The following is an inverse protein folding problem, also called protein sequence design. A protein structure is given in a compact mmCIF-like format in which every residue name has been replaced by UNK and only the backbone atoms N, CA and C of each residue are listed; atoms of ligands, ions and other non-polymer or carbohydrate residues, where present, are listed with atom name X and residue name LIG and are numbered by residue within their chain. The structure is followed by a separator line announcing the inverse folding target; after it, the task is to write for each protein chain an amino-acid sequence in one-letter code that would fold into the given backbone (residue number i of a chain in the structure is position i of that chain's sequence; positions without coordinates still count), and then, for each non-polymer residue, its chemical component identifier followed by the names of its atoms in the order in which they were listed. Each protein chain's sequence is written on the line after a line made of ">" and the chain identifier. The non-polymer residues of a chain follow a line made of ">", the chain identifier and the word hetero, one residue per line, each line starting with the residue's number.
data_IF_209859151320
#
_entry.id   IF_209859151320
#
_cell.length_a   1.000
_cell.length_b   1.000
_cell.length_c   1.000
_cell.angle_alpha   90.00
_cell.angle_beta   90.00
_cell.angle_gamma   90.00
#
_symmetry.space_group_name_H-M   'P 1'
#
loop_
_entity.id
_entity.type
_entity.pdbx_description
1 polymer ?
#
# COMPACT_ATOMS: atom_id res chain seq x y z
N UNK A 1 -23.76 -18.56 -12.03
CA UNK A 1 -24.84 -17.74 -12.88
C UNK A 1 -24.78 -16.84 -13.38
N UNK A 2 -24.41 -16.68 -14.02
CA UNK A 2 -23.98 -14.92 -14.63
C UNK A 2 -25.56 -14.44 -14.57
N UNK A 3 -25.32 -13.08 -13.66
CA UNK A 3 -26.34 -11.71 -13.67
C UNK A 3 -25.98 -11.21 -15.12
N UNK A 4 -26.80 -10.96 -15.43
CA UNK A 4 -27.10 -10.32 -17.06
C UNK A 4 -27.80 -8.83 -16.69
N UNK A 5 -26.47 -7.35 -16.37
CA UNK A 5 -27.43 -6.43 -16.09
C UNK A 5 -27.90 -5.84 -17.56
N UNK A 6 -29.09 -5.48 -17.54
CA UNK A 6 -29.84 -5.03 -18.38
C UNK A 6 -30.10 -3.17 -18.07
N UNK A 7 -29.42 -2.60 -19.29
CA UNK A 7 -29.58 -1.09 -19.14
C UNK A 7 -30.96 -1.07 -20.19
N UNK A 8 -31.96 -0.69 -19.46
CA UNK A 8 -33.04 -0.49 -20.44
C UNK A 8 -32.80 0.75 -21.65
N UNK A 9 -32.60 1.09 -22.39
CA UNK A 9 -32.35 2.60 -23.57
C UNK A 9 -33.28 1.80 -24.51
N UNK A 10 -34.52 3.10 -24.58
CA UNK A 10 -35.35 2.90 -25.22
C UNK A 10 -34.92 2.62 -27.07
N UNK A 11 -35.80 1.01 -27.56
CA UNK A 11 -36.04 0.95 -28.88
C UNK A 11 -34.82 -0.05 -29.42
N UNK A 12 -35.16 -0.95 -29.35
CA UNK A 12 -34.07 -2.26 -30.37
C UNK A 12 -32.65 -2.86 -30.48
N UNK A 13 -32.01 -2.51 -28.87
CA UNK A 13 -30.99 -3.45 -29.32
C UNK A 13 -30.07 -3.59 -27.45
N UNK A 14 -30.47 -4.89 -27.22
CA UNK A 14 -30.01 -5.24 -25.70
C UNK A 14 -29.10 -5.70 -26.45
N UNK A 15 -27.73 -4.45 -25.60
CA UNK A 15 -26.60 -4.92 -25.65
C UNK A 15 -25.68 -5.65 -24.63
N UNK A 16 -25.81 -6.88 -24.37
CA UNK A 16 -24.76 -7.70 -23.49
C UNK A 16 -23.15 -7.00 -23.44
N UNK A 17 -23.56 -6.39 -22.04
CA UNK A 17 -22.15 -5.86 -21.94
C UNK A 17 -21.69 -7.35 -21.28
N UNK A 18 -20.34 -7.28 -21.62
CA UNK A 18 -19.63 -8.23 -20.99
C UNK A 18 -19.11 -7.30 -19.97
N UNK A 19 -19.11 -7.50 -18.95
CA UNK A 19 -18.32 -7.21 -17.87
C UNK A 19 -16.93 -8.14 -17.31
N UNK A 20 -15.92 -7.37 -17.18
CA UNK A 20 -14.68 -8.59 -17.40
C UNK A 20 -14.35 -8.70 -16.15
N UNK A 21 -14.27 -8.17 -15.47
CA UNK A 21 -13.97 -7.20 -13.78
C UNK A 21 -15.20 -6.54 -13.16
N UNK A 22 -15.57 -6.63 -11.71
CA UNK A 22 -16.41 -6.23 -10.84
C UNK A 22 -15.58 -5.77 -9.34
N UNK A 23 -15.47 -5.30 -8.70
CA UNK A 23 -15.34 -5.28 -7.13
C UNK A 23 -15.88 -4.06 -6.79
N UNK A 24 -16.45 -4.41 -5.46
CA UNK A 24 -17.74 -3.51 -4.57
C UNK A 24 -16.76 -3.08 -3.48
N UNK A 25 -16.36 -2.08 -2.74
CA UNK A 25 -16.11 -1.59 -1.35
C UNK A 25 -17.42 -0.82 -0.86
N UNK A 26 -18.49 -1.28 0.14
CA UNK A 26 -19.62 -0.59 0.88
C UNK A 26 -19.10 -0.59 1.96
N UNK A 27 -18.15 -0.91 2.93
CA UNK A 27 -17.91 -0.82 4.08
C UNK A 27 -17.42 1.03 4.35
N UNK A 28 -17.67 1.93 4.92
CA UNK A 28 -17.36 3.08 4.86
C UNK A 28 -15.62 3.10 5.49
N UNK A 29 -15.35 2.27 6.31
CA UNK A 29 -14.02 2.13 6.97
C UNK A 29 -12.67 1.88 5.78
N UNK A 30 -13.50 0.29 5.04
CA UNK A 30 -12.42 -0.16 3.73
C UNK A 30 -12.64 1.08 2.61
N UNK A 31 -13.74 1.75 2.63
CA UNK A 31 -13.64 2.67 1.69
C UNK A 31 -12.50 3.70 1.97
N UNK A 32 -12.17 4.47 3.43
CA UNK A 32 -11.34 5.19 3.49
C UNK A 32 -9.93 4.84 3.55
N UNK A 33 -9.70 3.35 3.83
CA UNK A 33 -8.86 2.75 3.51
C UNK A 33 -7.98 3.03 1.79
N UNK A 34 -9.08 2.25 1.23
CA UNK A 34 -8.87 2.70 -0.60
C UNK A 34 -8.50 3.46 -0.69
N UNK A 35 -9.04 4.85 -0.62
CA UNK A 35 -8.98 6.27 -1.23
C UNK A 35 -7.55 6.27 -0.25
N UNK A 36 -7.36 6.00 0.97
CA UNK A 36 -5.71 6.79 1.39
C UNK A 36 -4.90 6.39 1.50
N UNK A 37 -4.79 4.74 0.49
CA UNK A 37 -4.27 3.59 -0.04
C UNK A 37 -3.61 4.62 -1.25
N UNK A 38 -3.89 4.92 -2.14
CA UNK A 38 -4.15 5.64 -3.47
C UNK A 38 -3.23 6.91 -3.49
N UNK A 39 -3.84 7.86 -2.06
CA UNK A 39 -3.53 9.31 -1.80
C UNK A 39 -1.90 9.28 -1.50
N UNK A 40 -1.56 8.09 -0.91
CA UNK A 40 -0.55 8.20 -0.58
C UNK A 40 0.41 7.36 -1.45
N UNK A 41 0.09 6.66 -2.51
CA UNK A 41 0.86 5.48 -3.18
C UNK A 41 1.37 6.58 -4.62
N UNK A 42 1.11 7.87 -4.80
CA UNK A 42 1.48 9.11 -5.71
C UNK A 42 2.67 9.30 -5.55
N UNK A 43 3.47 8.79 -4.13
CA UNK A 43 4.66 9.69 -3.35
C UNK A 43 5.86 8.99 -4.04
N UNK A 44 5.42 7.84 -4.58
CA UNK A 44 6.15 6.48 -4.96
C UNK A 44 6.31 6.28 -6.43
N UNK A 45 5.07 6.60 -7.50
CA UNK A 45 4.89 5.95 -8.47
C UNK A 45 4.07 7.26 -9.31
N UNK A 46 4.06 7.49 -10.38
CA UNK A 46 3.00 7.93 -11.18
C UNK A 46 2.12 7.25 -11.80
N UNK A 47 2.26 5.93 -12.21
CA UNK A 47 2.12 4.84 -13.07
C UNK A 47 1.97 3.36 -12.05
N UNK A 48 1.10 2.53 -12.02
CA UNK A 48 1.14 1.52 -11.79
C UNK A 48 0.27 0.38 -12.87
N UNK A 49 0.69 -0.83 -12.77
CA UNK A 49 -0.37 -1.96 -13.10
C UNK A 49 -1.05 -2.98 -12.03
N UNK A 50 -2.18 -2.35 -12.64
CA UNK A 50 -3.69 -2.96 -11.55
C UNK A 50 -3.75 -4.51 -11.74
N UNK A 51 -3.14 -5.58 -10.98
CA UNK A 51 -3.52 -6.75 -11.32
C UNK A 51 -4.57 -7.38 -10.56
N UNK A 52 -5.71 -8.20 -11.84
CA UNK A 52 -7.08 -8.54 -11.02
C UNK A 52 -7.17 -9.96 -10.99
N UNK A 53 -7.31 -11.24 -10.32
CA UNK A 53 -7.66 -12.29 -10.18
C UNK A 53 -8.30 -13.07 -9.52
N UNK A 54 -8.98 -14.37 -9.58
CA UNK A 54 -10.00 -14.41 -8.77
C UNK A 54 -9.98 -14.32 -7.16
N UNK A 55 -8.49 -14.29 -6.98
CA UNK A 55 -7.90 -14.49 -5.46
C UNK A 55 -8.22 -13.48 -4.96
N UNK A 56 -7.49 -11.87 -5.63
CA UNK A 56 -7.11 -11.06 -5.24
C UNK A 56 -6.92 -9.94 -6.20
N UNK A 57 -6.82 -8.68 -6.01
CA UNK A 57 -6.35 -7.27 -6.32
C UNK A 57 -4.65 -7.04 -5.46
N UNK A 58 -3.84 -7.03 -6.73
CA UNK A 58 -2.53 -7.09 -6.46
C UNK A 58 -1.79 -6.12 -7.50
N UNK A 59 -0.92 -5.26 -6.41
CA UNK A 59 -0.15 -4.02 -6.91
C UNK A 59 1.51 -4.62 -6.43
N UNK A 60 2.53 -4.30 -7.82
CA UNK A 60 3.95 -4.08 -7.07
C UNK A 60 4.32 -3.35 -7.71
N UNK A 61 5.77 -2.41 -7.11
CA UNK A 61 6.26 -1.55 -8.21
C UNK A 61 7.33 -1.07 -7.15
N UNK A 62 8.21 -0.42 -7.76
CA UNK A 62 9.11 0.45 -7.25
C UNK A 62 9.34 1.88 -7.61
N UNK A 63 9.57 3.07 -6.71
CA UNK A 63 9.69 4.39 -6.51
C UNK A 63 10.65 4.44 -7.48
N UNK A 64 10.81 5.74 -8.40
CA UNK A 64 11.36 6.09 -9.71
C UNK A 64 13.06 6.89 -8.52
N UNK A 65 13.82 6.19 -7.70
CA UNK A 65 15.04 6.02 -7.42
C UNK A 65 14.84 4.51 -7.66
N UNK A 66 14.59 3.86 -7.62
CA UNK A 66 14.79 2.55 -7.23
C UNK A 66 15.36 2.09 -6.21
N UNK A 67 14.63 2.82 -5.07
CA UNK A 67 15.46 2.30 -4.18
C UNK A 67 14.71 1.85 -2.68
N UNK A 68 13.30 2.01 -3.33
CA UNK A 68 11.76 1.58 -2.50
C UNK A 68 10.83 0.32 -3.41
N UNK A 69 10.44 -0.79 -2.72
CA UNK A 69 9.75 -1.44 -3.29
C UNK A 69 8.87 -1.52 -2.82
N UNK A 70 7.43 -1.43 -3.82
CA UNK A 70 5.89 -1.47 -2.48
C UNK A 70 5.15 -2.80 -3.35
N UNK A 71 4.46 -2.91 -2.58
CA UNK A 71 3.67 -4.38 -2.88
C UNK A 71 1.97 -4.41 -1.82
N UNK A 72 1.35 -3.99 -2.52
CA UNK A 72 -0.04 -3.90 -2.24
C UNK A 72 -0.97 -5.76 -2.30
N UNK A 73 -1.19 -6.31 -1.39
CA UNK A 73 -2.44 -7.54 -1.51
C UNK A 73 -3.40 -6.86 -0.98
N UNK A 74 -5.04 -7.10 -1.96
CA UNK A 74 -6.44 -7.16 -1.15
C UNK A 74 -6.97 -8.03 -1.67
N UNK A 75 -7.54 -9.20 -1.04
CA UNK A 75 -8.07 -10.02 -0.94
C UNK A 75 -9.13 -10.16 -1.52
N UNK A 76 -9.82 -11.43 -1.97
CA UNK A 76 -10.96 -11.17 -3.00
C UNK A 76 -12.36 -10.93 -1.33
N UNK A 77 -12.09 -11.87 -1.03
CA UNK A 77 -13.04 -11.82 0.48
C UNK A 77 -12.71 -10.23 1.26
N UNK A 78 -11.87 -9.27 0.63
CA UNK A 78 -11.33 -8.07 1.31
C UNK A 78 -12.35 -7.05 1.29
N UNK A 79 -13.36 -7.13 -0.29
CA UNK A 79 -14.44 -6.54 -1.06
C UNK A 79 -15.59 -7.08 -0.23
N UNK A 80 -16.62 -6.19 -0.99
CA UNK A 80 -18.13 -6.64 -0.59
C UNK A 80 -18.75 -7.88 -1.47
N UNK A 81 -18.30 -6.80 -2.98
CA UNK A 81 -18.37 -8.06 -4.17
C UNK A 81 -17.06 -8.14 -4.81
N UNK A 82 -17.03 -9.20 -5.62
CA UNK A 82 -15.65 -9.60 -6.07
C UNK A 82 -16.28 -10.44 -7.02
N UNK A 83 -16.26 -10.06 -8.55
CA UNK A 83 -16.71 -11.08 -9.76
C UNK A 83 -15.64 -10.56 -10.55
N UNK A 84 -14.54 -11.76 -10.39
CA UNK A 84 -13.44 -11.41 -11.91
C UNK A 84 -13.23 -13.49 -11.80
N UNK A 85 -13.26 -13.89 -13.20
CA UNK A 85 -13.32 -14.85 -13.94
C UNK A 85 -11.94 -15.42 -14.23
N UNK A 86 -10.99 -14.46 -14.45
CA UNK A 86 -9.75 -14.53 -14.67
C UNK A 86 -8.80 -13.77 -14.56
N UNK A 87 -7.55 -13.90 -14.26
CA UNK A 87 -6.27 -12.69 -14.42
C UNK A 87 -6.17 -11.89 -15.06
N UNK A 88 -6.73 -10.49 -15.09
CA UNK A 88 -6.48 -9.43 -16.28
C UNK A 88 -5.21 -8.19 -15.30
N UNK A 89 -5.22 -7.19 -16.27
CA UNK A 89 -3.95 -6.54 -15.43
C UNK A 89 -4.44 -5.13 -16.46
N UNK A 90 -4.44 -3.88 -15.89
CA UNK A 90 -4.67 -2.73 -16.30
C UNK A 90 -3.67 -1.82 -16.14
N UNK A 91 -3.14 -1.14 -16.51
CA UNK A 91 -2.16 -0.14 -16.39
C UNK A 91 -2.98 1.25 -16.28
N UNK A 92 -2.80 1.83 -15.33
CA UNK A 92 -3.44 3.03 -14.78
C UNK A 92 -2.49 4.24 -14.16
N UNK A 93 -2.79 5.18 -14.05
CA UNK A 93 -2.49 6.56 -13.77
C UNK A 93 -2.72 6.67 -12.40
N UNK A 94 -1.99 6.78 -11.54
CA UNK A 94 -2.31 6.89 -9.98
C UNK A 94 -2.68 8.18 -9.25
N UNK A 95 -1.69 9.55 -10.22
CA UNK A 95 -2.20 11.04 -9.73
C UNK A 95 -4.17 10.81 -10.83
N UNK A 96 -4.32 10.64 -11.67
CA UNK A 96 -5.45 10.39 -12.11
C UNK A 96 -6.69 9.59 -10.80
N UNK A 97 -6.39 8.24 -10.70
CA UNK A 97 -7.16 7.49 -9.92
C UNK A 97 -7.37 8.46 -8.41
N UNK A 98 -6.41 8.85 -7.96
CA UNK A 98 -5.97 9.19 -6.96
C UNK A 98 -7.26 10.27 -6.47
N UNK A 99 -7.42 11.24 -8.05
CA UNK A 99 -7.97 12.55 -8.11
C UNK A 99 -9.34 12.19 -8.10
N UNK A 100 -9.82 10.68 -8.76
CA UNK A 100 -11.15 10.45 -8.67
C UNK A 100 -11.39 9.79 -7.91
N UNK A 101 -10.67 9.21 -6.69
CA UNK A 101 -11.28 8.64 -5.30
C UNK A 101 -11.46 9.63 -4.29
N UNK A 102 -10.84 10.85 -4.41
CA UNK A 102 -10.99 11.84 -3.65
C UNK A 102 -12.53 12.46 -3.91
N UNK A 103 -13.30 12.08 -4.58
CA UNK A 103 -14.61 12.84 -4.94
C UNK A 103 -15.38 11.68 -4.12
N UNK A 104 -15.40 10.68 -3.99
CA UNK A 104 -15.94 9.49 -2.90
C UNK A 104 -16.63 10.66 -1.53
N UNK A 105 -17.80 10.45 -1.76
CA UNK A 105 -18.70 10.99 -0.48
C UNK A 105 -18.72 10.37 0.63
N UNK A 106 -18.36 10.73 2.14
CA UNK A 106 -19.35 9.66 3.19
C UNK A 106 -20.60 9.27 2.88
N UNK A 107 -20.93 7.78 3.07
CA UNK A 107 -21.77 6.58 2.42
C UNK A 107 -21.64 6.26 1.22
N UNK A 108 -21.01 6.66 0.13
CA UNK A 108 -20.78 6.16 -1.10
C UNK A 108 -20.65 4.94 -1.43
N UNK A 109 -20.83 3.78 -1.51
CA UNK A 109 -20.16 2.68 -2.16
C UNK A 109 -19.16 2.95 -3.59
N UNK A 110 -18.17 1.78 -3.31
CA UNK A 110 -16.97 2.51 -4.53
C UNK A 110 -17.19 1.67 -5.15
N UNK A 111 -17.61 1.28 -6.54
CA UNK A 111 -17.87 -0.10 -7.44
C UNK A 111 -16.83 0.46 -8.76
N UNK A 112 -15.81 -0.25 -9.01
CA UNK A 112 -14.98 -0.50 -10.02
C UNK A 112 -15.09 -1.43 -10.65
N UNK A 113 -15.41 -1.50 -12.62
CA UNK A 113 -15.67 -2.48 -13.05
C UNK A 113 -15.06 -1.64 -14.31
N UNK A 114 -14.49 -2.93 -14.84
CA UNK A 114 -14.53 -2.71 -16.88
C UNK A 114 -15.31 -3.98 -17.82
N UNK A 115 -15.70 -3.54 -18.76
CA UNK A 115 -15.97 -3.91 -19.85
C UNK A 115 -15.59 -4.24 -21.32
N UNK A 116 -14.02 -2.98 -21.27
CA UNK A 116 -13.49 -3.63 -22.35
C UNK A 116 -11.75 -2.99 -21.78
N UNK A 117 -10.58 -3.06 -22.99
CA UNK A 117 -9.61 -2.98 -22.58
C UNK A 117 -9.27 -1.38 -22.23
N UNK A 118 -9.92 -0.26 -22.83
CA UNK A 118 -9.63 0.81 -23.12
C UNK A 118 -10.04 1.96 -22.25
N UNK A 119 -10.76 1.47 -21.00
CA UNK A 119 -11.20 2.26 -19.83
C UNK A 119 -11.80 1.45 -18.41
N UNK A 120 -11.46 1.94 -17.76
CA UNK A 120 -11.99 1.64 -16.16
C UNK A 120 -12.84 2.82 -15.53
N UNK A 121 -13.86 1.49 -15.70
CA UNK A 121 -15.49 2.68 -14.93
C UNK A 121 -15.02 2.74 -13.30
N UNK A 122 -15.85 3.82 -12.87
CA UNK A 122 -15.50 3.67 -11.38
C UNK A 122 -16.74 4.91 -11.02
N UNK A 123 -17.68 4.04 -9.95
CA UNK A 123 -18.97 5.04 -9.80
C UNK A 123 -18.80 4.80 -8.09
N UNK A 124 -19.45 5.80 -7.69
CA UNK A 124 -19.47 6.27 -6.38
C UNK A 124 -21.16 5.92 -6.15
N UNK A 125 -21.50 5.39 -5.81
CA UNK A 125 -23.17 5.06 -5.61
C UNK A 125 -23.90 5.11 -3.85
N UNK A 126 -24.77 5.72 -3.57
CA UNK A 126 -25.47 5.44 -1.96
C UNK A 126 -27.21 5.67 -2.41
N UNK A 127 -27.52 5.25 -1.74
CA UNK A 127 -29.10 4.74 -1.43
C UNK A 127 -29.74 5.69 -0.52
N UNK A 128 -28.76 6.93 0.07
CA UNK A 128 -29.49 7.57 1.39
C UNK A 128 -29.64 8.51 0.30
N UNK A 129 -31.25 9.34 0.65
CA UNK A 129 -31.66 10.26 -0.11
C UNK A 129 -30.90 11.81 0.22
N UNK A 130 -30.70 12.50 -0.99
CA UNK A 130 -29.90 13.46 -1.27
C UNK A 130 -27.96 13.18 -0.87
N UNK A 131 -27.77 12.16 -1.59
CA UNK A 131 -26.64 11.97 -1.89
C UNK A 131 -26.60 11.69 -3.26
N UNK A 132 -26.14 12.12 -4.37
CA UNK A 132 -25.70 12.14 -5.68
C UNK A 132 -24.55 10.89 -5.94
N UNK A 133 -24.92 10.29 -6.85
CA UNK A 133 -24.71 9.32 -7.44
C UNK A 133 -23.51 9.95 -8.69
N UNK A 134 -22.47 9.41 -8.53
CA UNK A 134 -21.41 9.68 -9.48
C UNK A 134 -20.69 8.43 -10.26
N UNK A 135 -20.34 8.92 -11.74
CA UNK A 135 -19.73 7.86 -12.54
C UNK A 135 -18.80 8.39 -13.61
N UNK A 136 -17.68 7.53 -13.66
CA UNK A 136 -16.45 8.14 -14.10
C UNK A 136 -16.05 7.24 -14.84
N UNK A 137 -14.96 7.19 -16.11
CA UNK A 137 -14.26 6.60 -16.96
C UNK A 137 -13.15 7.02 -16.39
N UNK A 138 -11.97 6.62 -16.64
CA UNK A 138 -10.85 6.65 -16.50
C UNK A 138 -10.40 5.66 -17.98
N UNK A 139 -9.45 6.54 -18.61
CA UNK A 139 -8.83 5.83 -19.47
C UNK A 139 -7.31 4.74 -19.32
N UNK A 140 -7.32 3.97 -19.64
CA UNK A 140 -6.22 2.66 -19.51
C UNK A 140 -5.36 3.32 -20.16
N UNK A 141 -3.82 2.81 -19.52
CA UNK A 141 -1.95 3.21 -20.15
C UNK A 141 -1.50 1.76 -20.52
N UNK A 142 -1.45 1.65 -21.57
CA UNK A 142 0.30 0.80 -22.08
C UNK A 142 1.04 0.95 -21.40
N UNK A 143 0.76 -0.38 -20.29
CA UNK A 143 2.40 -0.30 -19.51
C UNK A 143 2.87 -1.95 -19.48
N UNK A 144 4.09 -1.55 -19.98
CA UNK A 144 5.27 -2.48 -19.65
C UNK A 144 5.90 -2.62 -18.34
N UNK A 145 5.83 -4.17 -17.70
CA UNK A 145 5.88 -4.10 -16.32
C UNK A 145 6.50 -5.39 -16.12
N UNK A 146 7.53 -6.10 -16.02
CA UNK A 146 8.15 -6.82 -15.68
C UNK A 146 7.91 -6.98 -14.04
N UNK A 147 7.28 -8.27 -13.56
CA UNK A 147 7.32 -9.09 -12.19
C UNK A 147 8.40 -8.92 -11.37
N UNK A 148 8.52 -7.93 -10.36
CA UNK A 148 10.03 -8.66 -9.46
C UNK A 148 9.70 -9.67 -8.61
N UNK A 149 10.46 -10.61 -8.40
CA UNK A 149 10.82 -11.55 -7.47
C UNK A 149 11.42 -10.72 -6.39
N UNK A 150 10.42 -11.27 -5.74
CA UNK A 150 11.04 -10.92 -4.14
C UNK A 150 11.27 -12.18 -2.96
N UNK A 151 12.51 -12.42 -3.04
CA UNK A 151 12.97 -13.52 -2.41
C UNK A 151 12.25 -13.64 -1.02
N UNK A 152 11.65 -14.81 -0.23
CA UNK A 152 11.36 -14.97 0.94
C UNK A 152 12.93 -14.46 1.73
N UNK A 153 13.04 -13.83 2.82
CA UNK A 153 14.24 -13.91 3.50
C UNK A 153 13.74 -13.85 4.92
N UNK A 154 14.51 -14.71 5.74
CA UNK A 154 14.54 -14.69 7.12
C UNK A 154 15.17 -13.16 7.18
N UNK A 155 14.99 -12.36 9.13
CA UNK A 155 15.42 -11.44 9.09
C UNK A 155 15.87 -11.97 10.68
N UNK A 156 16.99 -10.73 11.14
CA UNK A 156 17.48 -11.35 12.31
C UNK A 156 16.73 -10.21 13.36
N UNK A 157 16.36 -9.03 13.02
CA UNK A 157 15.36 -8.87 14.06
C UNK A 157 13.72 -8.35 13.45
N UNK A 158 12.88 -8.73 14.36
CA UNK A 158 11.54 -8.47 14.37
C UNK A 158 11.00 -7.35 15.27
N UNK A 159 10.22 -6.56 14.87
CA UNK A 159 9.82 -5.58 16.06
C UNK A 159 8.33 -5.50 15.31
N UNK A 160 6.80 -5.21 16.17
CA UNK A 160 5.87 -5.11 16.07
C UNK A 160 5.47 -3.89 17.07
N UNK A 161 5.10 -2.86 16.58
CA UNK A 161 4.71 -1.62 17.24
C UNK A 161 3.11 -0.38 16.46
N UNK A 162 2.87 0.13 17.78
CA UNK A 162 1.62 1.12 17.15
C UNK A 162 2.14 1.70 16.01
N UNK A 163 1.27 1.87 14.98
CA UNK A 163 1.92 2.49 13.43
C UNK A 163 2.17 3.64 13.58
N UNK A 164 0.94 4.66 14.30
CA UNK A 164 1.04 6.11 14.73
C UNK A 164 2.33 6.21 15.69
N UNK A 165 2.68 5.46 16.43
CA UNK A 165 3.65 5.57 17.54
C UNK A 165 5.29 5.58 16.42
N UNK A 166 5.09 4.35 15.61
CA UNK A 166 6.06 4.64 14.60
C UNK A 166 6.08 5.62 13.65
N UNK A 167 5.35 6.26 13.08
CA UNK A 167 5.39 6.96 12.53
C UNK A 167 5.68 8.81 13.27
N UNK A 168 5.43 8.90 14.47
CA UNK A 168 5.66 9.86 15.06
C UNK A 168 7.00 10.03 15.39
N UNK A 169 7.71 8.49 15.63
CA UNK A 169 9.35 8.97 15.82
C UNK A 169 9.63 8.42 14.67
N UNK A 170 9.95 8.17 13.66
CA UNK A 170 10.17 8.66 12.40
C UNK A 170 10.26 10.19 11.95
N UNK A 171 9.13 10.76 12.17
CA UNK A 171 8.64 12.08 12.07
C UNK A 171 10.07 13.16 12.79
N UNK A 172 9.96 12.24 14.20
CA UNK A 172 10.85 13.60 15.07
C UNK A 172 12.46 12.97 14.30
N UNK A 173 12.82 12.06 14.31
CA UNK A 173 13.72 11.39 13.74
C UNK A 173 14.66 12.26 12.69
N UNK A 174 13.70 12.70 12.04
CA UNK A 174 13.86 13.40 10.28
C UNK A 174 14.00 14.51 10.19
N UNK A 175 13.92 14.99 11.84
CA UNK A 175 14.47 16.71 12.14
C UNK A 175 15.79 16.96 12.23
N UNK A 176 16.72 15.97 12.50
CA UNK A 176 18.52 16.27 12.88
C UNK A 176 18.95 15.34 11.78
N UNK A 177 18.51 14.43 10.56
CA UNK A 177 18.86 14.15 9.73
C UNK A 177 18.34 13.43 8.32
N UNK A 178 18.78 13.25 7.55
CA UNK A 178 18.11 12.51 5.95
C UNK A 178 18.77 10.79 6.20
N UNK A 179 19.29 10.37 7.57
CA UNK A 179 19.71 9.55 7.72
C UNK A 179 19.57 8.81 8.93
N UNK A 180 18.34 7.65 8.50
CA UNK A 180 18.25 7.10 10.15
C UNK A 180 19.20 5.43 10.08
N UNK A 181 20.14 5.54 11.60
CA UNK A 181 21.04 4.41 11.73
C UNK A 181 19.74 3.68 12.39
N UNK A 182 20.03 2.48 12.48
CA UNK A 182 19.92 0.91 13.20
C UNK A 182 21.09 0.35 13.71
N UNK A 183 21.45 0.45 14.28
CA UNK A 183 22.54 -0.57 15.57
C UNK A 183 21.81 -1.28 16.80
N UNK A 184 22.18 -2.86 16.53
CA UNK A 184 21.33 -3.72 17.31
C UNK A 184 22.94 -4.45 17.79
N UNK A 185 23.17 -4.51 19.25
CA UNK A 185 23.92 -5.23 19.44
C UNK A 185 23.88 -6.84 20.38
N UNK A 186 22.37 -6.72 20.10
CA UNK A 186 22.39 -8.10 20.56
C UNK A 186 21.13 -7.85 22.33
N UNK A 187 21.34 -7.02 22.69
CA UNK A 187 21.06 -6.45 23.79
C UNK A 187 20.02 -5.50 23.97
N UNK A 188 20.16 -4.14 22.77
CA UNK A 188 19.55 -3.20 22.77
C UNK A 188 19.35 -2.83 21.06
N UNK A 189 18.49 -2.27 20.66
CA UNK A 189 18.11 -1.90 19.78
C UNK A 189 17.63 0.11 19.71
N UNK A 190 18.86 0.42 18.63
CA UNK A 190 18.87 1.72 19.18
C UNK A 190 18.59 2.33 17.32
N UNK A 191 17.52 3.83 17.42
CA UNK A 191 17.55 4.26 16.52
C UNK A 191 18.20 5.17 16.53
N UNK A 192 19.13 5.83 15.49
CA UNK A 192 19.82 7.17 15.79
C UNK A 192 19.52 7.84 14.16
N UNK A 193 19.47 9.48 14.68
CA UNK A 193 19.68 10.45 13.34
C UNK A 193 20.67 11.59 14.38
N UNK A 194 21.96 11.56 13.85
CA UNK A 194 22.81 12.80 13.55
C UNK A 194 23.24 13.52 12.64
N UNK A 195 22.97 14.75 13.37
CA UNK A 195 23.96 16.06 12.30
C UNK A 195 25.15 16.71 12.41
N UNK A 196 25.47 18.13 12.52
CA UNK A 196 26.28 18.71 12.97
C UNK A 196 25.45 19.75 14.17
N UNK A 197 24.14 20.03 13.91
CA UNK A 197 23.34 20.13 14.81
C UNK A 197 22.56 19.89 16.04
N UNK A 198 23.11 18.30 15.96
CA UNK A 198 22.31 17.20 17.18
C UNK A 198 22.24 15.92 16.79
N UNK A 199 22.07 14.98 18.20
CA UNK A 199 22.24 14.05 17.54
C UNK A 199 20.48 13.39 18.33
N UNK A 200 19.93 12.86 17.89
CA UNK A 200 18.89 12.07 18.66
C UNK A 200 19.01 10.77 18.39
N UNK A 201 19.08 10.11 19.76
CA UNK A 201 18.82 8.35 19.97
C UNK A 201 17.67 7.90 20.85
N UNK A 202 17.04 6.96 20.27
CA UNK A 202 16.13 6.37 20.58
C UNK A 202 16.33 5.01 21.10
N UNK A 203 16.58 3.94 22.26
CA UNK A 203 16.80 2.93 22.45
C UNK A 203 15.07 2.69 22.50
N UNK A 204 14.54 1.23 21.81
CA UNK A 204 13.53 0.66 21.97
C UNK A 204 13.88 -0.86 22.80
N UNK A 205 12.95 -0.53 23.37
CA UNK A 205 12.41 -2.02 24.48
C UNK A 205 11.85 -3.10 24.52
N UNK A 206 11.53 -3.75 24.79
CA UNK A 206 10.55 -5.01 25.02
C UNK A 206 9.41 -4.00 25.72
N UNK A 207 9.29 -3.19 26.27
CA UNK A 207 8.32 -2.91 26.88
C UNK A 207 7.89 -1.54 26.27
N UNK A 208 8.46 -0.66 24.78
CA UNK A 208 8.24 0.25 24.84
C UNK A 208 6.95 -0.60 22.98
N UNK A 209 7.19 -1.97 22.51
CA UNK A 209 6.88 -1.94 21.55
C UNK A 209 6.10 -3.77 21.69
N UNK A 210 5.26 -4.24 21.01
CA UNK A 210 4.19 -5.26 20.79
C UNK A 210 5.13 -6.56 20.70
N UNK A 211 6.24 -6.51 19.95
CA UNK A 211 7.01 -7.18 19.63
C UNK A 211 8.68 -6.87 19.57
N UNK A 212 9.58 -7.32 20.10
CA UNK A 212 10.76 -7.55 19.59
C UNK A 212 11.24 -8.78 19.70
N UNK A 213 11.55 -9.22 18.76
CA UNK A 213 12.33 -10.33 18.62
C UNK A 213 14.06 -10.27 17.52
N UNK A 214 14.79 -10.31 18.64
CA UNK A 214 16.52 -10.29 17.96
C UNK A 214 17.13 -11.81 17.66
N UNK A 215 17.70 -12.27 16.95
CA UNK A 215 18.49 -13.39 16.42
C UNK A 215 19.61 -13.18 17.86
N UNK A 216 19.45 -14.37 18.14
CA UNK A 216 20.96 -15.02 19.10
C UNK A 216 22.23 -13.90 18.52
N UNK A 217 23.20 -13.55 19.41
CA UNK A 217 24.93 -13.19 18.95
C UNK A 217 24.82 -12.64 17.49
N UNK A 218 23.82 -11.74 16.72
CA UNK A 218 23.63 -10.53 15.74
C UNK A 218 23.76 -9.18 15.94
N UNK A 219 24.90 -9.13 15.28
CA UNK A 219 25.00 -7.62 15.46
C UNK A 219 24.44 -6.65 14.23
N UNK A 220 23.91 -5.88 14.31
CA UNK A 220 23.36 -5.12 12.96
C UNK A 220 23.53 -3.85 12.93
N UNK A 221 23.99 -3.34 11.40
CA UNK A 221 24.79 -1.40 11.98
C UNK A 221 24.07 -1.46 10.35
N UNK A 222 22.75 -0.70 9.97
CA UNK A 222 22.20 -0.32 8.72
C UNK A 222 22.14 0.77 8.57
N UNK A 223 21.60 1.41 7.87
CA UNK A 223 21.69 3.36 7.73
C UNK A 223 20.40 3.29 6.58
N UNK A 224 19.56 4.04 6.79
CA UNK A 224 18.63 4.24 5.30
C UNK A 224 18.03 5.42 5.11
N UNK A 225 17.57 5.99 4.15
CA UNK A 225 17.25 7.95 3.52
C UNK A 225 15.62 7.49 4.38
N UNK A 226 16.06 7.95 5.67
CA UNK A 226 14.50 8.57 6.62
C UNK A 226 13.74 9.08 5.64
N UNK A 227 13.73 10.17 4.77
CA UNK A 227 12.46 10.50 3.95
C UNK A 227 11.90 9.21 3.76
N UNK A 228 12.27 8.02 3.22
CA UNK A 228 11.65 7.05 2.61
C UNK A 228 10.76 6.04 3.38
N UNK A 229 11.36 6.50 4.51
CA UNK A 229 11.01 5.63 5.72
C UNK A 229 9.38 6.50 6.11
N UNK A 230 9.83 7.87 6.35
CA UNK A 230 8.56 8.93 5.89
C UNK A 230 7.52 8.63 5.31
N UNK A 231 7.86 8.36 4.19
CA UNK A 231 6.61 8.09 3.20
C UNK A 231 5.78 6.70 3.23
N UNK A 232 6.82 5.60 3.38
CA UNK A 232 6.03 4.48 4.30
C UNK A 232 5.49 4.64 5.17
N UNK A 233 5.65 5.31 6.25
CA UNK A 233 5.07 5.39 7.49
C UNK A 233 3.50 7.04 7.28
N UNK A 234 3.51 7.16 6.26
CA UNK A 234 2.20 7.81 5.94
C UNK A 234 1.32 6.50 5.87
N UNK A 235 1.26 5.51 6.02
CA UNK A 235 0.32 4.28 5.70
C UNK A 235 -0.40 3.26 6.70
N UNK A 236 0.11 4.33 7.93
CA UNK A 236 -0.08 4.14 9.51
C UNK A 236 -1.69 3.73 9.70
N UNK A 237 -2.37 4.27 8.52
CA UNK A 237 -3.89 4.03 8.81
C UNK A 237 -4.76 2.98 8.79
N UNK A 238 -3.87 1.87 7.32
CA UNK A 238 -4.08 0.73 7.21
C UNK A 238 -4.01 -0.36 8.31
N UNK A 239 -3.55 0.00 9.25
CA UNK A 239 -3.32 -0.89 10.73
C UNK A 239 -2.91 -0.57 11.84
N UNK A 240 -3.39 -0.82 12.86
CA UNK A 240 -2.97 -0.44 14.54
C UNK A 240 -1.18 -0.40 14.03
N UNK A 241 -1.32 -1.60 14.00
CA UNK A 241 0.23 -2.00 14.51
C UNK A 241 0.83 -2.01 13.09
N UNK A 242 2.24 -2.35 12.91
CA UNK A 242 2.99 -2.36 11.67
C UNK A 242 4.60 -3.41 11.70
N UNK A 243 4.88 -3.97 11.13
CA UNK A 243 5.78 -5.01 11.72
C UNK A 243 7.02 -4.31 10.29
N UNK A 244 8.71 -4.20 11.51
CA UNK A 244 9.30 -3.62 10.89
C UNK A 244 10.51 -4.83 11.04
N UNK A 245 11.10 -5.27 9.58
CA UNK A 245 11.97 -6.85 9.63
C UNK A 245 13.13 -5.61 9.44
N UNK A 246 14.29 -6.31 10.00
CA UNK A 246 15.72 -5.57 9.74
C UNK A 246 16.44 -6.75 9.69
N UNK A 247 17.75 -6.79 9.17
CA UNK A 247 19.10 -7.17 8.59
C UNK A 247 20.05 -6.89 7.97
N UNK A 248 21.20 -7.28 8.41
CA UNK A 248 22.33 -6.60 7.75
C UNK A 248 22.44 -6.81 5.71
N UNK A 249 22.32 -5.86 5.55
CA UNK A 249 22.73 -5.85 3.94
C UNK A 249 21.42 -6.10 2.95
N UNK A 250 20.89 -6.16 4.15
CA UNK A 250 19.35 -6.54 3.23
C UNK A 250 18.57 -5.75 2.94
N UNK A 251 17.53 -5.52 2.37
CA UNK A 251 16.51 -4.25 2.08
C UNK A 251 15.45 -4.38 3.64
N UNK A 252 15.41 -3.03 4.36
CA UNK A 252 14.23 -3.17 5.36
C UNK A 252 12.90 -3.48 5.27
N UNK A 253 12.10 -4.62 5.70
CA UNK A 253 10.74 -4.65 5.21
C UNK A 253 9.72 -3.88 6.72
N UNK A 254 8.84 -2.87 5.86
CA UNK A 254 7.67 -1.86 6.31
C UNK A 254 6.49 -2.92 6.31
N UNK A 255 5.91 -3.80 6.77
CA UNK A 255 4.26 -4.63 6.32
C UNK A 255 3.55 -3.72 7.73
N UNK A 256 2.02 -3.59 6.85
CA UNK A 256 1.00 -3.24 7.25
C UNK A 256 0.29 -4.43 6.80
N UNK A 257 -0.72 -5.49 7.94
CA UNK A 257 -1.63 -5.95 7.72
C UNK A 257 -3.03 -5.18 7.98
N UNK A 258 -3.52 -5.18 6.53
CA UNK A 258 -4.98 -4.58 6.33
C UNK A 258 -6.39 -5.25 7.47
N UNK A 259 -6.14 -6.68 6.45
CA UNK A 259 -7.77 -7.43 7.17
C UNK A 259 -6.92 -8.76 7.00
N UNK A 260 -6.92 -9.78 7.68
CA UNK A 260 -6.79 -11.20 7.25
C UNK A 260 -5.31 -11.53 6.09
N UNK A 261 -5.32 -12.15 5.29
CA UNK A 261 -3.55 -11.89 4.04
C UNK A 261 -4.29 -10.65 3.44
N UNK A 262 -4.78 -10.18 3.96
CA UNK A 262 -4.94 -8.47 2.77
C UNK A 262 -3.49 -7.70 3.53
N UNK A 263 -2.32 -7.26 2.82
CA UNK A 263 -1.54 -6.27 3.30
C UNK A 263 -0.57 -5.64 2.47
N UNK A 264 -0.33 -4.43 3.00
CA UNK A 264 0.74 -3.19 2.63
C UNK A 264 2.29 -3.56 2.67
N UNK A 265 3.34 -4.05 1.83
CA UNK A 265 4.61 -4.02 2.48
C UNK A 265 5.15 -2.95 1.38
N UNK A 266 6.51 -2.82 2.19
CA UNK A 266 7.64 -1.83 1.62
C UNK A 266 9.07 -2.59 1.54
N UNK A 267 9.85 -2.27 1.20
CA UNK A 267 11.20 -2.81 0.91
C UNK A 267 12.04 -1.87 0.75
N UNK A 268 12.95 -1.28 1.89
CA UNK A 268 13.94 -0.64 1.48
C UNK A 268 15.13 -0.70 1.90
N UNK A 269 15.91 -0.24 0.20
CA UNK A 269 17.33 -0.78 0.32
C UNK A 269 18.30 0.08 1.63
N UNK A 270 19.17 -0.79 1.96
CA UNK A 270 20.30 0.20 2.71
C UNK A 270 20.71 1.22 1.99
N UNK A 271 21.79 1.90 2.73
CA UNK A 271 22.52 2.99 2.23
C UNK A 271 23.58 2.26 2.13
N UNK A 272 24.59 2.06 1.04
CA UNK A 272 25.62 1.69 0.88
C UNK A 272 27.01 2.66 1.43
N UNK A 273 27.54 2.07 3.15
CA UNK A 273 28.50 2.62 3.50
C UNK A 273 30.10 2.48 2.56
N UNK A 274 30.25 3.93 2.40
CA UNK A 274 31.26 4.47 1.71
C UNK A 274 32.36 4.40 3.08
N UNK A 275 33.19 3.23 3.17
CA UNK A 275 34.23 3.22 4.11
C UNK A 275 35.34 3.65 3.19
#
# INVERSE_FOLDING_TARGET
>A
VRENVYVNCNKYYTILIFITMLFEISDGKKCDIFVHIFNHLKHFTDSIVLTVSPEMLYIQGMDSGHICVYELMLQSDWFQKWEVDNKQTYGISVPILNKILRICSVNQTIIIHSDNDEDLQIDFTSEEKGVLNKYLKMPLMDIDTDHLHIPDTEYDVDIEMDSKKFKNLIDELSNFNETLNIDCDGEQLTFESSSGEGTMNVIITTDDVELLAVVEDKEIKASYGIKYISQMCQFYKLSSTCAIHITQDIPLQLKYVIDGDSIMRFYLAPKISND
#
